data_IF_958687059557
#
_entry.id   IF_958687059557
#
_cell.length_a   1.000
_cell.length_b   1.000
_cell.length_c   1.000
_cell.angle_alpha   90.00
_cell.angle_beta   90.00
_cell.angle_gamma   90.00
#
_symmetry.space_group_name_H-M   'P 1'
#
loop_
_entity.id
_entity.type
_entity.pdbx_description
1 polymer ?
#
# COMPACT_ATOMS: atom_id res chain seq x y z
N UNK A 1 -18.11 -25.16 -10.61
CA UNK A 1 -18.82 -26.16 -9.35
C UNK A 1 -18.73 -25.47 -8.10
N UNK A 2 -17.63 -24.70 -7.87
CA UNK A 2 -17.14 -24.11 -6.40
C UNK A 2 -18.47 -22.65 -6.46
N UNK A 3 -18.82 -22.26 -7.69
CA UNK A 3 -19.54 -21.16 -7.61
C UNK A 3 -21.26 -21.23 -6.90
N UNK A 4 -21.75 -22.12 -7.26
CA UNK A 4 -22.99 -22.75 -6.71
C UNK A 4 -23.60 -22.70 -5.72
N UNK A 5 -22.43 -23.02 -4.70
CA UNK A 5 -23.08 -22.68 -3.46
C UNK A 5 -23.22 -21.18 -2.71
N UNK A 6 -22.07 -20.34 -3.39
CA UNK A 6 -21.89 -18.95 -3.02
C UNK A 6 -23.39 -18.30 -3.63
N UNK A 7 -23.90 -18.92 -4.81
CA UNK A 7 -25.54 -18.12 -5.51
C UNK A 7 -26.69 -18.87 -4.87
N UNK A 8 -26.74 -19.57 -3.58
CA UNK A 8 -27.78 -20.14 -3.17
C UNK A 8 -28.50 -19.29 -2.75
N UNK A 9 -29.57 -19.35 -3.18
CA UNK A 9 -30.71 -17.90 -2.62
C UNK A 9 -30.82 -17.38 -0.73
N UNK A 10 -30.92 -18.47 -0.40
CA UNK A 10 -30.73 -18.52 1.18
C UNK A 10 -29.63 -17.72 1.51
N UNK A 11 -28.63 -17.13 0.91
CA UNK A 11 -27.28 -16.43 1.33
C UNK A 11 -27.25 -14.65 0.90
N UNK A 12 -28.23 -14.45 0.30
CA UNK A 12 -27.64 -13.19 -0.49
C UNK A 12 -28.89 -12.53 -0.50
N UNK A 13 -29.78 -12.68 0.92
CA UNK A 13 -30.95 -11.52 0.51
C UNK A 13 -30.07 -10.19 -0.02
N UNK A 14 -30.11 -9.60 -0.77
CA UNK A 14 -29.40 -8.44 -1.61
C UNK A 14 -30.58 -7.35 -0.46
N UNK A 15 -30.18 -7.07 0.55
CA UNK A 15 -30.31 -5.18 1.25
C UNK A 15 -30.42 -4.64 -0.26
N UNK A 16 -31.86 -3.74 0.13
CA UNK A 16 -32.93 -3.27 -1.13
C UNK A 16 -31.91 -1.88 -1.18
N UNK A 17 -31.12 -2.02 -1.12
CA UNK A 17 -30.12 -0.68 -1.71
C UNK A 17 -29.73 -0.47 -2.80
N UNK A 18 -29.99 0.51 -3.62
CA UNK A 18 -29.98 0.81 -5.53
C UNK A 18 -28.20 0.91 -5.25
N UNK A 19 -26.96 1.05 -4.60
CA UNK A 19 -26.48 0.79 -4.67
C UNK A 19 -24.99 0.20 -3.36
N UNK A 20 -23.70 -0.55 -3.99
CA UNK A 20 -22.86 -0.97 -3.00
C UNK A 20 -22.02 -0.27 -2.77
N UNK A 21 -21.20 0.34 -1.48
CA UNK A 21 -19.99 0.76 -1.23
C UNK A 21 -19.02 -0.48 -1.13
N UNK A 22 -17.79 -0.39 -1.87
CA UNK A 22 -16.70 -1.27 -1.47
C UNK A 22 -15.11 -0.94 -1.59
N UNK A 23 -14.59 -1.73 -0.49
CA UNK A 23 -13.04 -1.14 0.00
C UNK A 23 -12.25 -1.33 -0.81
N UNK A 24 -12.42 -3.19 -1.65
CA UNK A 24 -11.73 -3.90 -2.37
C UNK A 24 -12.86 -4.74 -2.66
N UNK A 25 -12.70 -5.06 -4.02
CA UNK A 25 -13.15 -6.36 -4.66
C UNK A 25 -12.09 -7.39 -4.76
N UNK A 26 -10.96 -7.33 -3.84
CA UNK A 26 -9.77 -8.46 -3.94
C UNK A 26 -10.41 -9.94 -3.51
N UNK A 27 -11.23 -10.01 -2.39
CA UNK A 27 -12.04 -11.18 -1.53
C UNK A 27 -13.05 -11.53 -2.19
N UNK A 28 -13.12 -13.07 -2.43
CA UNK A 28 -14.38 -13.85 -3.33
C UNK A 28 -15.73 -13.15 -2.89
N UNK A 29 -15.90 -13.20 -1.80
CA UNK A 29 -17.30 -12.41 -1.40
C UNK A 29 -17.62 -11.03 -1.41
N UNK A 30 -17.04 -10.21 -1.61
CA UNK A 30 -16.85 -8.91 -2.38
C UNK A 30 -17.21 -8.69 -3.62
N UNK A 31 -16.37 -9.91 -4.60
CA UNK A 31 -16.67 -10.02 -5.95
C UNK A 31 -18.02 -10.20 -6.42
N UNK A 32 -18.40 -11.39 -5.54
CA UNK A 32 -19.70 -12.61 -5.44
C UNK A 32 -20.74 -11.13 -5.34
N UNK A 33 -20.63 -10.54 -4.40
CA UNK A 33 -21.57 -9.42 -4.19
C UNK A 33 -21.70 -8.73 -5.10
N UNK A 34 -20.99 -7.72 -5.42
CA UNK A 34 -20.74 -6.62 -6.58
C UNK A 34 -21.18 -7.20 -7.52
N UNK A 35 -20.67 -8.60 -8.13
CA UNK A 35 -21.23 -8.72 -9.59
C UNK A 35 -23.14 -8.92 -9.40
N UNK A 36 -23.44 -9.89 -8.15
CA UNK A 36 -25.26 -9.90 -7.79
C UNK A 36 -25.46 -8.38 -7.96
N UNK A 37 -24.89 -7.24 -7.42
CA UNK A 37 -25.62 -5.90 -7.95
C UNK A 37 -26.10 -5.71 -8.96
N UNK A 38 -24.83 -5.74 -9.45
CA UNK A 38 -24.52 -5.31 -11.43
C UNK A 38 -25.44 -6.27 -12.38
N UNK A 39 -25.65 -7.55 -11.52
CA UNK A 39 -26.71 -8.10 -12.75
C UNK A 39 -28.11 -8.13 -12.32
N UNK A 40 -28.41 -7.26 -10.72
CA UNK A 40 -29.54 -6.37 -11.06
C UNK A 40 -29.77 -4.95 -11.32
N UNK A 41 -28.97 -4.73 -12.40
CA UNK A 41 -28.73 -3.39 -12.69
C UNK A 41 -28.45 -2.55 -11.82
N UNK A 42 -28.00 -2.66 -10.44
CA UNK A 42 -27.61 -2.04 -9.42
C UNK A 42 -26.25 -1.51 -9.73
N UNK A 43 -26.09 -0.41 -9.02
CA UNK A 43 -24.53 0.19 -9.00
C UNK A 43 -23.51 -0.04 -7.67
N UNK A 44 -22.34 -0.79 -7.87
CA UNK A 44 -21.40 -0.53 -7.19
C UNK A 44 -19.85 0.69 -7.36
N UNK A 45 -19.98 0.64 -6.17
CA UNK A 45 -18.81 1.92 -5.75
C UNK A 45 -17.73 1.11 -4.95
N UNK A 46 -16.50 1.08 -6.05
CA UNK A 46 -15.37 0.78 -5.35
C UNK A 46 -14.69 1.96 -5.10
N UNK A 47 -13.25 1.60 -4.23
CA UNK A 47 -12.54 2.35 -3.74
C UNK A 47 -11.22 2.02 -4.03
N UNK A 48 -10.37 2.76 -3.71
CA UNK A 48 -8.81 2.44 -4.02
C UNK A 48 -8.17 1.77 -2.54
N UNK A 49 -7.74 1.03 -2.31
CA UNK A 49 -7.81 -0.14 -0.92
C UNK A 49 -6.39 0.60 -0.85
N UNK A 50 -5.24 1.05 -1.36
CA UNK A 50 -4.12 0.76 -0.80
C UNK A 50 -3.18 1.94 -1.60
N UNK A 51 -3.20 2.67 -2.74
CA UNK A 51 -3.19 3.55 -2.84
C UNK A 51 -1.64 3.19 -4.18
N UNK A 52 -0.89 1.91 -3.64
CA UNK A 52 0.29 1.63 -4.39
C UNK A 52 0.02 0.56 -5.80
N UNK A 53 -0.91 0.09 -5.52
CA UNK A 53 -0.77 -0.66 -6.67
C UNK A 53 -1.05 0.07 -8.27
N UNK A 54 -1.60 0.93 -8.27
CA UNK A 54 -1.21 2.15 -9.45
C UNK A 54 0.07 2.17 -10.03
N UNK A 55 1.48 2.37 -8.56
CA UNK A 55 2.59 2.70 -8.69
C UNK A 55 3.20 1.42 -9.50
N UNK A 56 2.86 0.44 -9.58
CA UNK A 56 3.74 -1.29 -10.46
C UNK A 56 2.94 -1.13 -11.70
N UNK A 57 4.53 -2.03 -12.40
CA UNK A 57 4.53 -1.83 -13.99
C UNK A 57 3.66 -3.43 -13.71
N UNK A 58 3.77 -4.48 -13.04
CA UNK A 58 3.22 -5.88 -13.14
C UNK A 58 2.62 -6.37 -12.26
N UNK A 59 1.59 -5.56 -12.06
CA UNK A 59 0.41 -6.41 -11.48
C UNK A 59 -1.35 -6.09 -12.30
N UNK A 60 -1.56 -6.60 -13.51
CA UNK A 60 -2.32 -6.45 -13.79
C UNK A 60 -3.63 -7.08 -13.30
N UNK A 61 -3.48 -8.38 -12.89
CA UNK A 61 -4.34 -9.12 -11.42
C UNK A 61 -4.73 -8.19 -10.31
N UNK A 62 -4.15 -7.02 -10.05
CA UNK A 62 -4.77 -6.45 -9.02
C UNK A 62 -5.43 -5.37 -9.30
N UNK A 63 -5.28 -4.72 -10.74
CA UNK A 63 -5.67 -3.86 -11.33
C UNK A 63 -7.30 -4.43 -11.15
N UNK A 64 -7.05 -5.72 -12.04
CA UNK A 64 -8.74 -6.59 -12.30
C UNK A 64 -9.88 -6.59 -10.78
N UNK A 65 -8.52 -6.83 -9.81
CA UNK A 65 -9.42 -6.76 -8.60
C UNK A 65 -9.92 -5.50 -7.56
N UNK A 66 -9.32 -4.88 -8.49
CA UNK A 66 -9.97 -3.39 -7.82
C UNK A 66 -10.94 -2.82 -8.85
N UNK A 67 -10.77 -2.81 -9.90
CA UNK A 67 -11.44 -2.30 -11.17
C UNK A 67 -12.45 -3.44 -11.40
N UNK A 68 -12.37 -4.32 -11.56
CA UNK A 68 -13.58 -5.44 -11.78
C UNK A 68 -14.85 -5.76 -11.21
N UNK A 69 -15.73 -5.41 -11.39
CA UNK A 69 -17.06 -5.56 -10.89
C UNK A 69 -17.71 -4.32 -9.89
N UNK A 70 -17.03 -3.42 -10.80
CA UNK A 70 -17.48 -1.94 -10.43
C UNK A 70 -18.38 -1.27 -11.31
N UNK A 71 -19.40 -0.37 -10.76
CA UNK A 71 -19.78 0.92 -11.89
C UNK A 71 -18.68 2.14 -11.42
N UNK A 72 -18.52 2.52 -10.77
CA UNK A 72 -17.48 3.37 -10.38
C UNK A 72 -16.54 3.09 -9.78
N UNK A 73 -15.25 3.90 -9.86
CA UNK A 73 -14.14 3.22 -9.49
C UNK A 73 -13.56 4.99 -8.25
N UNK A 74 -13.19 4.77 -7.21
CA UNK A 74 -12.79 6.27 -6.40
C UNK A 74 -11.40 6.12 -6.30
N UNK A 75 -10.71 6.75 -6.79
CA UNK A 75 -9.39 6.85 -7.03
C UNK A 75 -8.75 8.07 -6.55
N UNK A 76 -7.64 7.80 -5.56
CA UNK A 76 -6.83 8.85 -4.99
C UNK A 76 -5.40 9.39 -6.06
N UNK A 77 -5.67 10.56 -5.60
CA UNK A 77 -4.21 11.42 -6.37
C UNK A 77 -5.13 11.65 -7.95
N UNK A 78 -4.11 12.35 -8.32
CA UNK A 78 -4.21 12.58 -9.84
C UNK A 78 -3.57 12.18 -10.84
N UNK A 79 -3.14 10.51 -10.75
CA UNK A 79 -2.14 9.70 -12.00
C UNK A 79 -3.61 9.46 -13.06
N UNK A 80 -3.16 9.96 -13.85
CA UNK A 80 -4.65 9.83 -15.09
C UNK A 80 -4.16 8.82 -15.90
N UNK A 81 -3.01 8.12 -15.94
CA UNK A 81 -2.75 6.69 -16.94
C UNK A 81 -2.74 5.46 -16.31
N UNK A 82 -3.77 5.00 -15.66
CA UNK A 82 -4.16 3.76 -14.65
C UNK A 82 -4.48 3.28 -15.94
N UNK A 83 -5.53 2.83 -16.56
CA UNK A 83 -6.35 1.75 -17.27
C UNK A 83 -6.21 1.78 -18.44
N UNK A 84 -5.01 1.09 -19.01
CA UNK A 84 -4.82 0.47 -20.13
C UNK A 84 -5.62 -1.12 -20.62
N UNK A 85 -5.80 -2.20 -19.29
CA UNK A 85 -5.71 -2.96 -19.11
C UNK A 85 -6.73 -3.61 -19.48
N UNK A 86 -8.27 -2.62 -19.14
CA UNK A 86 -9.80 -3.00 -18.65
C UNK A 86 -10.33 -3.02 -19.99
N UNK A 87 -10.37 -2.09 -21.01
CA UNK A 87 -10.89 -1.62 -21.90
C UNK A 87 -11.55 -2.10 -22.72
N UNK A 88 -11.69 -3.39 -22.56
CA UNK A 88 -11.80 -4.89 -23.32
C UNK A 88 -13.16 -5.07 -22.40
N UNK A 89 -13.47 -4.69 -20.72
CA UNK A 89 -14.12 -5.74 -20.08
C UNK A 89 -15.20 -5.23 -19.67
N UNK A 90 -16.43 -6.09 -20.11
CA UNK A 90 -18.12 -5.92 -19.76
C UNK A 90 -18.37 -5.49 -18.24
N UNK A 91 -17.27 -5.52 -16.97
CA UNK A 91 -17.27 -5.65 -15.70
C UNK A 91 -16.16 -4.37 -15.39
N UNK A 92 -15.92 -3.52 -15.84
CA UNK A 92 -15.10 -2.66 -15.81
C UNK A 92 -15.66 -1.22 -15.09
N UNK A 93 -15.33 -0.31 -14.65
CA UNK A 93 -16.09 1.06 -14.28
C UNK A 93 -16.44 1.85 -15.44
N UNK A 94 -17.61 1.96 -15.49
CA UNK A 94 -18.02 3.35 -16.51
C UNK A 94 -16.79 4.69 -16.27
N UNK A 95 -16.55 4.91 -14.86
CA UNK A 95 -16.16 6.16 -14.64
C UNK A 95 -15.49 6.24 -13.33
N UNK A 96 -13.81 6.63 -13.93
CA UNK A 96 -12.90 6.94 -12.55
C UNK A 96 -13.14 7.98 -11.86
N UNK A 97 -13.31 8.03 -10.09
CA UNK A 97 -13.76 9.56 -9.66
C UNK A 97 -12.09 9.84 -8.95
N UNK A 98 -11.51 10.74 -9.22
CA UNK A 98 -10.41 11.33 -8.68
C UNK A 98 -10.93 12.02 -7.91
N UNK A 99 -10.34 11.68 -5.87
CA UNK A 99 -10.90 12.20 -4.88
C UNK A 99 -9.45 12.43 -4.36
N UNK A 100 -9.75 12.62 -2.89
CA UNK A 100 -8.52 13.46 -2.39
C UNK A 100 -8.20 12.31 -1.20
N UNK A 101 -7.21 12.04 -0.79
CA UNK A 101 -7.02 10.74 0.47
C UNK A 101 -7.52 11.87 1.65
N UNK A 102 -7.96 11.84 2.49
CA UNK A 102 -8.10 12.80 3.50
C UNK A 102 -7.52 11.87 4.77
N UNK A 103 -7.04 10.74 5.06
CA UNK A 103 -6.62 10.15 6.09
C UNK A 103 -5.19 10.34 6.17
N UNK A 104 -4.44 10.89 4.76
CA UNK A 104 -3.07 10.90 4.47
C UNK A 104 -2.67 12.51 4.81
N UNK A 105 -3.10 13.27 5.53
CA UNK A 105 -2.84 14.30 5.86
C UNK A 105 -1.53 14.71 6.42
N UNK A 106 -0.75 16.20 6.18
CA UNK A 106 0.58 16.27 7.18
C UNK A 106 0.31 16.15 7.91
N UNK A 107 1.12 15.56 8.71
CA UNK A 107 1.72 15.14 9.87
C UNK A 107 2.75 16.18 10.14
N UNK A 108 2.89 16.57 11.60
CA UNK A 108 3.90 17.83 12.24
C UNK A 108 4.30 16.94 12.98
N UNK A 109 5.60 16.75 12.76
CA UNK A 109 7.00 16.06 13.80
C UNK A 109 6.82 17.05 15.14
N UNK A 110 7.01 16.27 16.30
CA UNK A 110 7.16 16.80 17.46
C UNK A 110 8.70 17.37 17.74
N UNK A 111 8.73 18.39 18.76
CA UNK A 111 10.34 18.83 18.87
C UNK A 111 10.93 17.99 19.71
N UNK A 112 10.75 17.33 20.53
CA UNK A 112 11.44 16.26 21.25
C UNK A 112 11.45 14.49 20.43
N UNK A 113 13.13 14.79 19.72
CA UNK A 113 12.64 14.01 18.07
C UNK A 113 13.86 12.62 18.63
N UNK A 114 13.50 11.48 18.72
CA UNK A 114 14.54 10.16 19.42
C UNK A 114 15.04 9.33 18.45
N UNK A 115 16.59 9.47 18.89
CA UNK A 115 17.84 9.14 17.50
C UNK A 115 17.34 7.51 17.28
N UNK A 116 16.51 6.85 17.56
CA UNK A 116 16.25 5.31 16.96
C UNK A 116 15.67 5.48 15.37
N UNK A 117 16.00 4.71 14.92
CA UNK A 117 15.72 3.89 14.01
C UNK A 117 14.47 3.25 13.45
N UNK A 118 13.35 3.55 12.70
CA UNK A 118 12.26 2.89 12.61
C UNK A 118 12.46 2.03 10.85
N UNK A 119 12.37 0.59 11.07
CA UNK A 119 12.30 0.14 9.80
C UNK A 119 10.87 -0.58 10.16
N UNK A 120 10.05 -0.29 8.87
CA UNK A 120 8.74 -0.50 8.44
C UNK A 120 9.26 -1.66 7.69
N UNK A 121 8.85 -2.81 7.61
CA UNK A 121 9.22 -3.73 6.88
C UNK A 121 7.40 -4.10 6.37
N UNK A 122 7.59 -5.19 5.12
CA UNK A 122 6.38 -5.34 4.19
C UNK A 122 5.51 -6.61 5.05
N UNK A 123 4.74 -7.47 4.57
CA UNK A 123 3.77 -8.52 5.13
C UNK A 123 4.64 -9.73 4.24
N UNK A 124 4.69 -10.73 4.87
CA UNK A 124 5.57 -12.35 4.49
C UNK A 124 4.01 -12.54 3.15
N UNK A 125 4.63 -13.39 2.48
CA UNK A 125 3.66 -13.73 1.30
C UNK A 125 2.71 -14.82 1.81
N UNK A 126 3.03 -15.70 2.54
CA UNK A 126 1.90 -16.30 3.13
C UNK A 126 0.83 -15.74 3.82
N UNK A 127 1.00 -14.27 3.91
CA UNK A 127 0.30 -13.55 4.15
C UNK A 127 -0.71 -12.71 3.73
N UNK A 128 -0.49 -12.78 1.88
CA UNK A 128 -0.77 -12.60 0.82
C UNK A 128 -1.84 -13.00 0.44
N UNK A 129 -2.69 -13.06 0.07
CA UNK A 129 -3.79 -13.64 -0.90
C UNK A 129 -3.10 -13.97 -2.47
N UNK A 130 -2.57 -12.96 -2.93
CA UNK A 130 -1.73 -12.89 -4.43
C UNK A 130 -1.00 -13.70 -5.06
N UNK A 131 -1.11 -14.83 -4.14
CA UNK A 131 0.54 -15.63 -4.20
C UNK A 131 2.40 -14.95 -4.22
N UNK A 132 2.61 -16.35 -4.21
CA UNK A 132 3.86 -15.77 -3.90
C UNK A 132 4.70 -14.95 -5.26
N UNK A 133 5.17 -13.61 -4.43
CA UNK A 133 6.02 -13.07 -5.46
C UNK A 133 7.69 -13.89 -5.52
N UNK A 134 7.97 -13.96 -6.97
CA UNK A 134 8.76 -15.15 -7.40
C UNK A 134 10.17 -14.70 -7.38
N UNK A 135 10.51 -13.61 -6.50
CA UNK A 135 12.15 -13.25 -6.41
C UNK A 135 12.58 -13.89 -5.05
N UNK A 136 11.96 -13.06 -4.01
CA UNK A 136 12.53 -13.65 -2.39
C UNK A 136 11.03 -13.91 -1.79
N UNK A 137 11.09 -15.54 -1.23
CA UNK A 137 10.72 -15.86 -0.48
C UNK A 137 10.38 -15.42 1.32
N UNK A 138 9.62 -16.01 1.87
CA UNK A 138 9.26 -15.77 3.38
C UNK A 138 10.49 -15.59 4.00
N UNK A 139 11.55 -17.16 3.92
CA UNK A 139 12.54 -17.19 4.58
C UNK A 139 13.56 -16.50 4.44
N UNK A 140 13.95 -16.26 2.87
CA UNK A 140 14.90 -15.33 2.63
C UNK A 140 14.37 -14.14 3.22
N UNK A 141 13.37 -13.21 2.99
CA UNK A 141 13.22 -12.06 3.44
C UNK A 141 13.11 -11.89 4.86
N UNK A 142 12.83 -12.90 5.92
CA UNK A 142 13.08 -12.77 7.20
C UNK A 142 14.60 -12.58 7.03
N UNK A 143 15.27 -13.43 6.72
CA UNK A 143 16.71 -13.04 6.76
C UNK A 143 17.31 -11.72 6.49
N UNK A 144 16.79 -11.38 5.29
CA UNK A 144 16.92 -9.89 4.73
C UNK A 144 16.79 -9.10 6.25
N UNK A 145 15.40 -8.94 7.26
CA UNK A 145 15.24 -8.23 7.98
C UNK A 145 16.21 -8.61 9.08
N UNK A 146 16.79 -9.61 9.49
CA UNK A 146 16.94 -9.64 10.63
C UNK A 146 18.62 -9.79 10.32
N UNK A 147 19.32 -9.32 9.36
CA UNK A 147 20.54 -8.82 9.10
C UNK A 147 20.64 -7.55 8.86
N UNK A 148 19.53 -6.82 8.59
CA UNK A 148 18.98 -5.23 8.45
C UNK A 148 19.37 -4.74 9.71
N UNK A 149 18.49 -5.72 10.84
CA UNK A 149 18.03 -5.24 12.05
C UNK A 149 19.17 -5.39 13.09
N UNK A 150 20.27 -6.32 12.77
CA UNK A 150 21.64 -6.44 13.26
C UNK A 150 22.69 -5.75 12.25
N UNK A 151 22.12 -4.83 11.58
CA UNK A 151 23.50 -3.86 10.97
C UNK A 151 23.96 -2.83 11.63
N UNK A 152 22.52 -2.48 12.61
CA UNK A 152 22.83 -1.13 13.72
C UNK A 152 22.02 -1.51 14.86
N UNK A 153 22.81 -1.44 16.09
CA UNK A 153 22.04 -1.27 17.56
C UNK A 153 21.01 -0.53 18.08
N UNK A 154 20.39 0.26 16.73
CA UNK A 154 18.95 1.50 17.10
C UNK A 154 18.37 1.46 16.41
N UNK A 155 18.36 0.12 15.31
CA UNK A 155 17.51 0.35 14.40
C UNK A 155 16.07 -0.79 15.41
N UNK A 156 14.78 0.20 15.29
CA UNK A 156 13.91 -1.06 16.06
C UNK A 156 12.63 -1.32 14.40
N UNK A 157 12.52 -2.38 14.86
CA UNK A 157 11.44 -3.07 13.82
C UNK A 157 9.96 -2.71 14.26
N UNK A 158 9.12 -1.71 13.22
CA UNK A 158 7.64 -2.15 13.26
C UNK A 158 6.90 -2.57 12.50
N UNK A 159 6.21 -3.79 13.21
CA UNK A 159 5.48 -5.24 12.60
C UNK A 159 4.54 -4.78 11.78
N UNK A 160 4.13 -5.24 10.31
CA UNK A 160 3.26 -5.13 9.93
C UNK A 160 1.67 -5.93 10.39
N UNK A 161 0.62 -5.37 10.42
CA UNK A 161 -0.51 -5.69 11.50
C UNK A 161 -0.76 -6.63 10.87
N UNK A 162 -0.73 -7.72 10.07
CA UNK A 162 -0.97 -8.79 9.84
C UNK A 162 -0.37 -9.96 10.22
N UNK A 163 0.99 -9.62 10.91
CA UNK A 163 1.92 -10.80 11.97
C UNK A 163 0.93 -11.26 12.79
N UNK A 164 -0.33 -11.10 13.05
CA UNK A 164 -0.65 -11.86 13.91
C UNK A 164 -0.94 -13.85 13.33
N UNK A 165 -0.84 -13.64 12.39
CA UNK A 165 -1.21 -15.11 11.95
C UNK A 165 0.17 -16.15 11.81
N UNK A 166 -0.33 -17.56 11.48
CA UNK A 166 0.21 -18.72 11.53
C UNK A 166 1.80 -18.46 11.20
N UNK A 167 1.80 -17.74 9.94
CA UNK A 167 3.28 -16.97 9.71
C UNK A 167 4.39 -16.62 11.10
N UNK A 168 3.75 -15.64 11.20
CA UNK A 168 4.31 -14.83 12.20
C UNK A 168 4.43 -15.70 13.33
N UNK A 169 4.01 -16.75 13.58
CA UNK A 169 5.36 -17.54 14.76
C UNK A 169 6.13 -18.60 14.55
N UNK A 170 6.85 -18.15 12.80
CA UNK A 170 8.12 -19.08 12.30
C UNK A 170 8.94 -17.99 12.16
N UNK A 171 8.30 -16.73 11.92
CA UNK A 171 9.43 -15.36 11.77
C UNK A 171 9.28 -14.74 12.56
N UNK A 172 9.82 -14.81 14.10
CA UNK A 172 10.07 -14.13 15.60
C UNK A 172 11.44 -13.00 15.27
N UNK A 173 11.30 -12.22 15.31
CA UNK A 173 12.11 -11.31 15.79
C UNK A 173 12.35 -10.94 17.40
N UNK A 174 13.60 -10.68 17.81
CA UNK A 174 13.55 -10.50 19.25
C UNK A 174 12.59 -9.27 19.60
N UNK A 175 12.49 -9.45 21.15
CA UNK A 175 10.91 -8.45 21.83
C UNK A 175 11.95 -7.33 21.66
N UNK A 176 13.54 -6.64 22.13
CA UNK A 176 13.44 -5.96 22.07
C UNK A 176 13.93 -5.13 20.95
N UNK A 177 13.72 -5.75 19.72
CA UNK A 177 14.34 -4.91 18.47
C UNK A 177 12.81 -4.42 17.64
N UNK A 178 11.63 -5.21 18.20
CA UNK A 178 10.24 -4.71 17.81
C UNK A 178 10.07 -3.17 19.28
N UNK A 179 9.09 -2.54 17.57
CA UNK A 179 8.58 -1.31 18.69
C UNK A 179 6.86 -1.57 18.21
N UNK A 180 6.03 -1.25 18.83
CA UNK A 180 4.56 -1.56 19.20
C UNK A 180 4.14 0.01 18.59
N UNK A 181 3.03 -0.08 18.20
CA UNK A 181 2.42 1.34 18.81
C UNK A 181 1.68 2.04 16.78
N UNK A 182 0.45 2.49 17.26
CA UNK A 182 0.32 3.35 15.91
C UNK A 182 1.61 3.95 14.72
N UNK A 183 1.60 3.80 13.40
CA UNK A 183 2.79 4.55 12.79
C UNK A 183 2.44 5.76 12.77
N UNK A 184 1.54 6.60 12.61
CA UNK A 184 1.41 8.04 13.01
C UNK A 184 2.19 8.22 14.20
N UNK A 185 1.80 7.93 15.28
CA UNK A 185 2.31 8.47 16.77
C UNK A 185 3.81 8.01 16.43
N UNK A 186 4.46 7.12 15.89
CA UNK A 186 5.89 7.31 15.70
C UNK A 186 6.48 7.92 14.74
N UNK A 187 5.64 8.29 13.31
CA UNK A 187 6.35 9.33 12.52
C UNK A 187 6.28 10.47 13.08
N UNK A 188 5.70 10.72 14.19
CA UNK A 188 5.82 12.11 15.19
C UNK A 188 6.88 11.88 15.95
N UNK A 189 7.36 10.97 16.24
CA UNK A 189 8.52 11.15 17.48
C UNK A 189 9.93 10.62 16.82
N UNK A 190 10.37 10.10 15.68
CA UNK A 190 11.38 9.77 15.00
C UNK A 190 12.12 10.38 13.88
N UNK A 191 12.86 10.86 13.37
CA UNK A 191 13.46 11.29 12.82
C UNK A 191 13.74 10.72 11.44
N UNK A 192 14.46 9.25 11.29
CA UNK A 192 14.78 8.53 9.83
C UNK A 192 13.92 6.98 10.03
N UNK A 193 12.99 7.00 8.99
CA UNK A 193 12.24 5.57 8.46
C UNK A 193 13.14 5.00 7.51
N UNK A 194 13.22 3.70 7.60
CA UNK A 194 13.09 2.51 6.97
C UNK A 194 12.38 2.11 6.00
N UNK A 195 12.15 1.60 4.93
CA UNK A 195 11.02 1.15 3.88
C UNK A 195 11.81 -0.02 3.00
N UNK A 196 11.19 -0.82 3.04
CA UNK A 196 11.39 -2.26 1.97
C UNK A 196 10.62 -2.05 0.66
N UNK A 197 9.02 -1.69 0.87
CA UNK A 197 8.33 -1.72 -0.37
C UNK A 197 7.38 0.59 -0.35
N UNK A 198 7.24 0.00 -1.14
CA UNK A 198 6.19 1.44 -1.61
C UNK A 198 4.64 1.10 -0.99
N UNK A 199 4.34 1.69 -0.22
CA UNK A 199 2.94 0.99 0.34
C UNK A 199 2.03 1.80 1.22
N UNK A 200 0.82 1.88 1.63
CA UNK A 200 0.35 3.06 2.58
C UNK A 200 1.26 3.52 3.25
N UNK A 201 1.80 2.91 4.06
CA UNK A 201 2.34 3.09 5.29
C UNK A 201 3.81 3.97 5.05
N UNK A 202 4.25 3.61 3.62
CA UNK A 202 5.50 5.16 2.64
C UNK A 202 4.63 6.24 2.30
N UNK A 203 2.95 6.24 2.08
CA UNK A 203 2.72 7.39 2.20
C UNK A 203 2.39 8.17 3.23
N UNK A 204 1.92 7.64 4.58
CA UNK A 204 1.84 7.88 5.58
C UNK A 204 3.22 8.74 5.90
N UNK A 205 4.41 7.88 5.82
CA UNK A 205 6.15 8.65 6.13
C UNK A 205 6.05 9.87 5.54
N UNK A 206 5.67 9.74 4.10
CA UNK A 206 6.02 10.59 3.14
C UNK A 206 5.40 12.33 3.37
N UNK A 207 3.82 11.94 4.00
CA UNK A 207 3.30 12.99 4.42
C UNK A 207 3.90 14.18 5.60
N UNK A 208 4.80 13.78 6.05
CA UNK A 208 5.99 14.45 6.72
C UNK A 208 7.35 14.79 6.47
N UNK A 209 8.04 15.60 7.12
CA UNK A 209 9.70 15.94 6.99
C UNK A 209 10.08 14.91 7.41
N UNK A 210 9.86 14.08 7.78
CA UNK A 210 10.88 12.89 8.33
C UNK A 210 12.20 12.17 6.80
N UNK A 211 13.23 11.90 7.43
CA UNK A 211 14.01 11.13 7.28
C UNK A 211 13.46 9.79 6.33
N UNK A 212 13.98 9.46 5.03
CA UNK A 212 13.30 8.47 4.43
C UNK A 212 14.44 7.23 3.93
N UNK A 213 15.12 5.86 4.51
CA UNK A 213 15.53 4.98 3.03
C UNK A 213 14.63 3.79 2.71
N UNK A 214 15.01 4.41 1.22
CA UNK A 214 14.00 2.95 0.80
C UNK A 214 15.05 2.18 0.18
N UNK A 215 15.41 0.73 0.56
CA UNK A 215 15.60 -0.23 0.51
C UNK A 215 15.01 -0.95 -0.83
N UNK A 216 15.39 -0.87 -2.19
CA UNK A 216 14.36 -1.39 -2.74
C UNK A 216 14.99 -2.79 -3.31
N UNK A 217 14.62 -3.74 -2.73
CA UNK A 217 15.10 -5.39 -2.76
C UNK A 217 14.18 -5.71 -3.90
N UNK A 218 13.41 -5.59 -4.73
CA UNK A 218 13.17 -6.03 -6.11
C UNK A 218 11.93 -6.53 -5.93
N UNK A 219 10.96 -6.59 -4.71
CA UNK A 219 9.84 -7.22 -5.09
C UNK A 219 8.99 -7.19 -5.47
N UNK A 220 8.93 -5.63 -6.37
CA UNK A 220 8.11 -5.37 -6.86
C UNK A 220 8.54 -3.84 -7.82
N UNK A 221 8.35 -4.25 -9.14
CA UNK A 221 9.15 -3.02 -10.29
C UNK A 221 7.72 -1.82 -9.89
N UNK A 222 8.48 -0.77 -9.82
CA UNK A 222 8.22 0.96 -9.71
C UNK A 222 7.88 1.25 -11.21
N UNK A 223 6.73 1.98 -11.67
CA UNK A 223 6.82 2.91 -12.92
C UNK A 223 7.84 3.85 -12.77
N UNK A 224 8.36 3.88 -13.71
CA UNK A 224 9.18 4.73 -13.65
C UNK A 224 9.65 6.26 -13.31
N UNK A 225 8.05 6.92 -13.02
CA UNK A 225 7.94 8.14 -13.09
C UNK A 225 7.62 8.39 -11.67
N UNK A 226 7.02 7.24 -11.92
CA UNK A 226 6.66 6.97 -9.96
C UNK A 226 8.73 7.20 -9.23
N UNK A 227 9.09 5.93 -9.60
CA UNK A 227 10.38 6.09 -9.01
C UNK A 227 10.79 7.54 -9.07
N UNK A 228 11.03 7.69 -9.90
CA UNK A 228 11.71 9.03 -10.08
C UNK A 228 11.35 10.17 -9.04
N UNK A 229 10.17 10.60 -8.81
CA UNK A 229 9.59 11.70 -7.70
C UNK A 229 9.64 10.88 -6.34
N UNK A 230 9.46 9.39 -6.33
CA UNK A 230 10.47 8.86 -4.61
C UNK A 230 12.05 9.43 -4.21
N UNK A 231 12.76 8.96 -5.30
CA UNK A 231 13.94 9.92 -5.14
C UNK A 231 13.99 10.95 -5.15
N UNK A 232 12.87 11.90 -5.47
CA UNK A 232 13.06 13.32 -4.62
C UNK A 232 13.27 13.16 -3.44
N UNK A 233 11.82 12.43 -2.62
CA UNK A 233 11.61 12.29 -1.60
C UNK A 233 12.08 11.53 -0.57
N UNK A 234 12.93 10.38 -0.90
CA UNK A 234 13.72 9.24 -0.12
C UNK A 234 14.64 9.85 -0.63
N UNK A 235 15.91 8.73 0.12
CA UNK A 235 17.05 8.39 -0.37
C UNK A 235 16.62 6.84 -0.67
N UNK A 236 16.73 6.83 -1.92
CA UNK A 236 16.33 5.15 -2.85
C UNK A 236 17.74 4.32 -3.05
N UNK A 237 17.87 3.16 -2.19
CA UNK A 237 18.95 2.54 -2.89
C UNK A 237 18.62 1.24 -3.68
N UNK A 238 18.87 0.76 -4.61
CA UNK A 238 18.69 -0.86 -5.04
C UNK A 238 19.48 -1.80 -4.04
N UNK A 239 19.37 -2.76 -3.13
CA UNK A 239 20.25 -3.61 -2.98
C UNK A 239 19.72 -4.86 -3.02
N UNK A 240 20.61 -5.92 -3.17
CA UNK A 240 20.39 -7.23 -2.97
C UNK A 240 19.97 -7.90 -1.48
N UNK A 241 18.66 -8.61 -1.47
CA UNK A 241 18.53 -8.90 -0.19
C UNK A 241 19.24 -10.11 0.21
N UNK A 242 19.94 -11.10 -0.22
CA UNK A 242 20.43 -12.24 -0.12
C UNK A 242 22.18 -11.79 0.52
N UNK A 243 22.46 -10.42 -0.33
CA UNK A 243 24.13 -10.13 0.06
C UNK A 243 23.94 -9.00 0.76
N UNK A 244 23.62 -8.71 2.17
CA UNK A 244 23.73 -7.50 2.78
C UNK A 244 24.93 -7.41 3.15
N UNK A 245 25.43 -6.51 2.86
CA UNK A 245 26.99 -5.90 3.76
C UNK A 245 26.76 -5.01 4.84
N UNK A 246 26.45 -5.10 6.52
CA UNK A 246 26.63 -4.06 7.36
C UNK A 246 26.99 -2.90 7.10
N UNK A 247 28.23 -2.72 6.80
CA UNK A 247 29.12 -1.82 6.28
C UNK A 247 28.21 -0.40 5.57
N UNK A 248 27.84 -1.35 4.11
CA UNK A 248 26.67 -0.55 3.56
C UNK A 248 25.28 -0.11 4.18
N UNK A 249 24.96 -0.94 4.85
CA UNK A 249 23.48 -0.46 4.98
C UNK A 249 24.22 0.47 6.37
N UNK A 250 24.78 1.22 6.96
CA UNK A 250 25.18 2.20 7.99
C UNK A 250 25.82 3.35 7.35
N UNK A 251 26.09 3.25 6.24
CA UNK A 251 26.39 4.37 5.26
C UNK A 251 25.38 4.96 4.35
N UNK A 252 24.48 3.91 4.28
CA UNK A 252 23.13 4.54 3.68
C UNK A 252 22.04 5.00 4.90
N UNK A 253 22.27 4.75 5.66
CA UNK A 253 21.37 5.23 6.47
C UNK A 253 21.91 6.39 7.26
N UNK A 254 23.65 6.88 6.71
CA UNK A 254 24.03 7.91 7.40
C UNK A 254 23.51 9.01 6.28
N UNK A 255 23.99 8.41 4.70
CA UNK A 255 23.11 9.51 3.26
C UNK A 255 21.69 9.88 3.42
N UNK A 256 21.20 8.75 4.26
CA UNK A 256 19.61 8.97 4.19
C UNK A 256 19.41 10.05 5.12
N UNK A 257 20.23 9.60 6.89
CA UNK A 257 20.16 11.27 7.55
C UNK A 257 20.26 13.03 6.91
N UNK A 258 21.18 12.60 6.09
CA UNK A 258 21.63 14.13 5.45
C UNK A 258 20.93 14.33 3.81
N UNK A 259 19.82 13.51 3.74
CA UNK A 259 19.30 13.57 2.66
C UNK A 259 18.22 14.82 2.34
N UNK A 260 18.89 16.04 1.38
CA UNK A 260 18.10 17.24 1.42
C UNK A 260 16.72 16.24 0.45
N UNK A 261 15.33 16.90 0.90
CA UNK A 261 14.58 16.24 0.27
C UNK A 261 13.97 17.70 -0.73
N UNK A 262 14.13 16.99 -1.64
CA UNK A 262 13.72 17.76 -3.17
C UNK A 262 11.79 18.24 -3.16
N UNK A 263 11.27 19.25 -4.03
CA UNK A 263 10.37 19.64 -4.24
C UNK A 263 9.98 18.00 -5.35
N UNK A 264 9.05 17.54 -5.21
CA UNK A 264 8.34 16.41 -5.33
C UNK A 264 6.68 16.41 -5.93
N UNK A 265 6.29 15.46 -6.39
CA UNK A 265 4.89 15.54 -6.66
C UNK A 265 4.41 13.63 -6.28
N UNK A 266 5.15 13.23 -5.78
CA UNK A 266 4.75 11.39 -4.76
C UNK A 266 3.26 12.08 -4.37
N UNK A 267 2.98 12.98 -3.64
CA UNK A 267 1.60 13.24 -2.59
C UNK A 267 0.75 13.27 -3.54
N UNK A 268 0.39 14.48 -4.46
CA UNK A 268 -0.22 14.69 -5.83
C UNK A 268 -0.38 13.53 -6.41
N UNK A 269 0.52 12.88 -7.27
CA UNK A 269 0.69 11.77 -7.89
C UNK A 269 -0.47 10.84 -7.20
N UNK A 270 -0.06 10.44 -6.39
CA UNK A 270 -0.48 8.95 -5.39
C UNK A 270 -1.85 9.12 -4.33
N UNK A 271 -1.70 10.51 -3.72
CA UNK A 271 -2.70 10.92 -2.63
C UNK A 271 -3.69 11.74 -2.30
N UNK A 272 -3.24 12.76 -3.16
CA UNK A 272 -3.97 14.41 -2.94
C UNK A 272 -4.42 14.92 -4.69
N UNK A 273 -6.06 14.85 -4.96
CA UNK A 273 -6.53 15.39 -6.20
C UNK A 273 -6.79 16.98 -6.20
N UNK A 274 -6.16 17.53 -7.08
CA UNK A 274 -7.19 18.89 -7.10
C UNK A 274 -8.36 18.77 -7.16
N UNK A 275 -9.31 17.74 -7.88
CA UNK A 275 -10.55 17.66 -7.66
C UNK A 275 -10.94 17.63 -6.06
N UNK A 276 -11.54 18.22 -5.00
CA UNK A 276 -12.02 18.27 -3.79
C UNK A 276 -13.73 17.67 -4.22
N UNK A 277 -13.88 17.16 -4.83
CA UNK A 277 -15.47 16.90 -5.27
C UNK A 277 -15.96 15.88 -4.82
N UNK A 278 -16.35 15.47 -3.38
CA UNK A 278 -16.93 14.58 -2.82
C UNK A 278 -18.89 14.90 -3.25
N UNK A 279 -18.86 15.92 -4.11
CA UNK A 279 -20.63 15.79 -4.35
C UNK A 279 -20.40 15.48 -5.61
N UNK A 280 -19.65 14.99 -6.37
CA UNK A 280 -19.49 13.97 -7.52
C UNK A 280 -19.91 12.40 -6.85
N UNK A 281 -19.63 11.99 -5.82
CA UNK A 281 -20.59 10.87 -5.21
C UNK A 281 -21.73 10.97 -4.86
N UNK A 282 -21.84 12.08 -3.98
CA UNK A 282 -23.22 12.23 -3.56
C UNK A 282 -24.56 12.23 -5.19
N UNK A 283 -23.96 13.22 -5.98
CA UNK A 283 -24.60 13.27 -7.20
C UNK A 283 -24.97 11.82 -7.99
N UNK A 284 -24.27 11.07 -7.34
CA UNK A 284 -24.11 9.49 -8.04
C UNK A 284 -25.08 8.71 -6.98
N UNK A 285 -25.15 8.59 -5.41
CA UNK A 285 -26.05 8.00 -4.77
C UNK A 285 -27.18 8.88 -4.85
N UNK A 286 -27.39 9.66 -5.21
CA UNK A 286 -28.94 10.72 -5.17
C UNK A 286 -29.63 10.46 -6.37
N UNK A 287 -29.24 9.88 -7.54
CA UNK A 287 -29.89 9.48 -8.67
C UNK A 287 -30.33 7.58 -8.30
#
# INVERSE_FOLDING_TARGET
NCIKPYFSKERFEIDKSDFLLVGTNSKLENRVTSANYLLNKRQVISFNHANYNILMTDEPHQEYAELAFCSYYVDFGSLKKRIKTLKSNYLGPKKIIHLNNTTLNKITILNNIKEKIIYVGDSFNGDERHGPYRELDDAGYYKFQKKLLNSKKNILYKTHPKLKTLYANNFKHNKKDIISGDLLVLIKKYKLFIVDRISQAFFHIACSDVKILYLNIGRKKIKKEILNEIKKRAYVVNIDPFNINKNKIAFYINKAKNFKIKKNKILELCVHSKNKNFNEILNILSK
#
